data_IF_387202869393
#
_entry.id   IF_387202869393
#
_cell.length_a   1.000
_cell.length_b   1.000
_cell.length_c   1.000
_cell.angle_alpha   90.00
_cell.angle_beta   90.00
_cell.angle_gamma   90.00
#
_symmetry.space_group_name_H-M   'P 1'
#
loop_
_entity.id
_entity.type
_entity.pdbx_description
1 polymer ?
#
# COMPACT_ATOMS: atom_id res chain seq x y z
N UNK A 1 -2.52 4.98 13.99
CA UNK A 1 -1.38 5.60 13.84
C UNK A 1 -1.96 5.96 12.14
N UNK A 2 -1.39 7.10 11.87
CA UNK A 2 -2.00 6.78 10.40
C UNK A 2 -0.78 6.01 9.23
N UNK A 3 -1.99 5.10 8.41
CA UNK A 3 -1.09 4.69 7.59
C UNK A 3 -0.92 5.41 6.32
N UNK A 4 0.04 5.58 6.12
CA UNK A 4 1.02 6.32 5.03
C UNK A 4 0.64 4.89 3.37
N UNK A 5 0.29 5.07 2.31
CA UNK A 5 0.37 4.28 1.24
C UNK A 5 0.93 4.65 0.10
N UNK A 6 1.82 4.00 -0.65
CA UNK A 6 2.54 4.74 -2.03
C UNK A 6 1.56 3.96 -3.03
N UNK A 7 0.86 5.05 -3.60
CA UNK A 7 -0.37 4.52 -4.83
C UNK A 7 0.25 3.95 -5.93
N UNK A 8 -0.20 3.00 -6.30
CA UNK A 8 0.12 1.70 -7.48
C UNK A 8 -0.03 2.61 -8.99
N UNK A 9 -0.89 3.32 -8.57
CA UNK A 9 -1.73 3.81 -10.16
C UNK A 9 -0.66 5.01 -10.43
N UNK A 10 0.54 5.64 -9.62
CA UNK A 10 1.26 6.76 -10.31
C UNK A 10 2.74 6.55 -9.60
N UNK A 11 3.89 6.88 -10.53
CA UNK A 11 5.14 6.81 -10.20
C UNK A 11 5.41 7.65 -9.09
N UNK A 12 6.52 7.04 -8.26
CA UNK A 12 7.22 7.87 -6.79
C UNK A 12 8.28 8.20 -7.12
N UNK A 13 9.17 9.23 -7.38
CA UNK A 13 10.17 9.61 -7.76
C UNK A 13 10.95 9.31 -6.43
N UNK A 14 11.72 8.96 -5.36
CA UNK A 14 12.87 8.84 -5.06
C UNK A 14 12.50 10.04 -3.70
N UNK A 15 11.86 9.49 -2.55
CA UNK A 15 11.43 10.34 -1.61
C UNK A 15 12.04 9.80 -0.51
N UNK A 16 12.91 11.25 0.35
CA UNK A 16 13.17 11.42 1.61
C UNK A 16 12.29 11.72 2.45
N UNK A 17 12.19 10.48 4.27
CA UNK A 17 10.96 11.25 5.19
C UNK A 17 12.55 11.62 6.20
N UNK A 18 12.14 12.27 7.07
CA UNK A 18 13.30 12.52 8.68
C UNK A 18 12.49 12.31 9.08
N UNK A 19 12.45 11.45 9.92
CA UNK A 19 11.89 10.50 10.98
C UNK A 19 12.65 10.69 12.78
N UNK A 20 12.04 10.73 13.66
CA UNK A 20 12.84 10.78 14.46
C UNK A 20 13.86 9.77 15.06
N UNK A 21 14.94 9.58 15.06
CA UNK A 21 16.16 8.57 14.94
C UNK A 21 16.17 7.91 13.79
N UNK A 22 15.05 8.21 12.60
CA UNK A 22 15.39 7.38 11.15
C UNK A 22 15.41 8.29 10.08
N UNK A 23 15.98 7.79 9.02
CA UNK A 23 16.00 8.57 7.44
C UNK A 23 15.24 7.39 6.80
N UNK A 24 13.84 7.69 6.27
CA UNK A 24 13.31 7.12 5.61
C UNK A 24 13.28 7.12 4.13
N UNK A 25 13.82 6.40 3.22
CA UNK A 25 13.71 6.57 1.57
C UNK A 25 13.07 5.12 1.35
N UNK A 26 12.18 5.60 -0.12
CA UNK A 26 11.63 5.17 -0.69
C UNK A 26 11.08 5.53 -2.18
N UNK A 27 11.33 4.42 -3.05
CA UNK A 27 10.59 4.75 -4.58
C UNK A 27 9.67 3.57 -4.73
N UNK A 28 8.86 3.88 -5.69
CA UNK A 28 8.20 3.01 -6.30
C UNK A 28 8.07 3.74 -8.33
N UNK A 29 8.55 2.53 -9.06
CA UNK A 29 8.45 2.80 -10.12
C UNK A 29 7.53 1.87 -11.10
N UNK A 30 6.75 1.82 -11.82
CA UNK A 30 5.86 0.92 -12.45
C UNK A 30 6.87 0.09 -13.70
N UNK A 31 6.70 -1.08 -14.28
CA UNK A 31 7.13 -1.54 -15.06
C UNK A 31 6.58 -1.08 -16.58
N UNK A 32 6.88 -1.17 -17.55
CA UNK A 32 6.97 -0.75 -18.86
C UNK A 32 5.78 -0.63 -19.23
N UNK A 33 5.30 -2.21 -19.29
CA UNK A 33 4.07 -2.14 -19.91
C UNK A 33 2.82 -1.69 -18.73
N UNK A 34 2.61 -1.63 -17.44
CA UNK A 34 1.97 -0.96 -16.79
C UNK A 34 1.69 0.78 -17.07
N UNK A 35 3.06 1.30 -17.47
CA UNK A 35 2.99 2.39 -17.61
C UNK A 35 2.10 2.65 -19.23
N UNK A 36 3.06 2.05 -20.45
CA UNK A 36 1.98 1.84 -21.57
C UNK A 36 0.94 2.04 -21.57
N UNK A 37 0.35 1.07 -20.80
CA UNK A 37 -1.41 0.99 -20.71
C UNK A 37 -1.81 1.76 -19.84
N UNK A 38 -1.30 2.31 -19.10
CA UNK A 38 -1.99 2.93 -17.74
C UNK A 38 -2.57 2.49 -16.92
N UNK A 39 -2.08 1.03 -16.56
CA UNK A 39 -2.38 0.00 -15.34
C UNK A 39 -1.24 1.11 -14.39
N UNK A 40 -2.14 0.51 -13.24
CA UNK A 40 -1.55 -0.03 -11.93
C UNK A 40 -0.89 -0.59 -11.73
N UNK A 41 0.99 -0.45 -11.16
CA UNK A 41 1.92 -1.30 -10.56
C UNK A 41 1.18 -2.52 -9.62
N UNK A 42 1.90 -3.90 -9.61
CA UNK A 42 1.84 -4.97 -8.69
C UNK A 42 2.50 -4.43 -7.28
N UNK A 43 3.18 -4.14 -7.58
CA UNK A 43 4.17 -4.24 -6.34
C UNK A 43 3.15 -2.76 -5.49
N UNK A 44 3.59 -2.85 -3.80
CA UNK A 44 2.64 -2.06 -3.08
C UNK A 44 3.97 -1.61 -1.92
N UNK A 45 3.89 -0.39 -1.51
CA UNK A 45 4.80 0.21 -0.33
C UNK A 45 3.63 1.00 0.65
N UNK A 46 3.69 0.76 2.06
CA UNK A 46 2.81 1.12 2.91
C UNK A 46 3.86 1.29 4.06
N UNK A 47 3.36 1.99 5.14
CA UNK A 47 4.18 2.33 5.90
C UNK A 47 3.66 3.07 7.21
N UNK A 48 3.88 2.94 8.38
CA UNK A 48 3.18 3.86 9.88
C UNK A 48 4.61 4.08 10.51
N UNK A 49 4.19 5.53 10.91
CA UNK A 49 5.08 5.68 12.37
C UNK A 49 4.60 6.53 13.34
N UNK A 50 4.70 6.71 14.83
CA UNK A 50 4.90 7.25 15.68
C UNK A 50 5.63 7.90 16.39
N UNK A 51 7.07 8.33 15.36
CA UNK A 51 8.00 8.23 16.32
C UNK A 51 8.78 7.60 17.30
N UNK A 52 8.27 6.70 17.59
CA UNK A 52 9.03 5.54 18.41
C UNK A 52 9.53 4.07 18.04
N UNK A 53 8.38 4.45 16.75
CA UNK A 53 8.02 2.63 15.88
C UNK A 53 8.02 3.06 14.54
N UNK A 54 8.36 2.49 13.73
CA UNK A 54 7.95 2.38 12.49
C UNK A 54 7.73 1.14 11.73
N UNK A 55 6.64 1.13 11.31
CA UNK A 55 6.25 -0.14 11.28
C UNK A 55 6.00 -0.46 9.43
N UNK A 56 6.17 -1.80 8.29
CA UNK A 56 6.75 -1.03 7.14
C UNK A 56 5.79 -2.32 6.31
N UNK A 57 5.18 -2.21 5.52
CA UNK A 57 5.74 -3.54 4.14
C UNK A 57 5.75 -3.09 3.07
N UNK A 58 6.29 -3.94 2.45
CA UNK A 58 6.65 -4.32 1.29
C UNK A 58 6.56 -5.16 0.04
N UNK A 59 5.11 -5.46 -0.57
CA UNK A 59 4.44 -6.21 -1.12
C UNK A 59 4.67 -6.41 -2.76
N UNK A 60 4.58 -7.59 -3.40
CA UNK A 60 5.00 -7.81 -5.13
C UNK A 60 3.41 -8.67 -5.20
N UNK A 61 2.86 -8.09 -6.26
CA UNK A 61 2.06 -9.17 -6.49
C UNK A 61 1.60 -9.72 -7.67
N UNK A 62 1.53 -10.82 -7.85
CA UNK A 62 1.68 -12.44 -8.29
C UNK A 62 0.95 -11.88 -9.70
N UNK A 63 1.88 -11.50 -11.17
CA UNK A 63 0.92 -11.45 -12.33
C UNK A 63 -0.20 -12.35 -12.76
N UNK A 64 0.80 -13.41 -12.45
CA UNK A 64 -0.64 -14.86 -12.69
C UNK A 64 -1.68 -14.88 -11.82
N UNK A 65 -1.79 -14.26 -10.92
CA UNK A 65 -3.03 -14.17 -10.09
C UNK A 65 -3.87 -13.37 -10.37
N UNK A 66 -5.31 -13.15 -10.20
CA UNK A 66 -6.06 -12.47 -10.00
C UNK A 66 -6.12 -11.08 -9.41
N UNK A 67 -5.98 -9.86 -10.61
CA UNK A 67 -5.62 -8.68 -9.70
C UNK A 67 -3.97 -8.83 -8.89
N UNK A 68 -2.98 -9.33 -8.96
CA UNK A 68 -2.20 -9.38 -7.99
C UNK A 68 -1.72 -7.99 -7.23
N UNK A 69 -2.10 -6.44 -7.60
CA UNK A 69 -2.38 -5.24 -6.99
C UNK A 69 -3.05 -5.28 -5.97
N UNK A 70 -4.25 -6.32 -5.78
CA UNK A 70 -5.14 -6.36 -4.59
C UNK A 70 -4.39 -7.06 -3.35
N UNK A 71 -3.46 -8.21 -3.62
CA UNK A 71 -3.31 -8.96 -2.78
C UNK A 71 -2.34 -8.18 -2.15
N UNK A 72 -1.47 -7.31 -2.70
CA UNK A 72 -0.14 -7.05 -2.36
C UNK A 72 -0.58 -5.64 -1.37
N UNK A 73 -1.51 -4.73 -1.69
CA UNK A 73 -2.29 -4.27 -1.14
C UNK A 73 -2.80 -4.70 0.70
N UNK A 74 -3.90 -5.05 -0.20
CA UNK A 74 -4.06 -5.89 1.13
C UNK A 74 -3.33 -6.77 2.42
N UNK A 75 -2.83 -7.44 1.81
CA UNK A 75 -1.52 -8.11 2.73
C UNK A 75 -0.57 -7.01 3.25
N UNK A 76 -0.40 -6.06 3.08
CA UNK A 76 0.53 -5.05 3.22
C UNK A 76 0.21 -4.04 4.28
N UNK A 77 -1.19 -3.48 3.72
CA UNK A 77 -2.29 -2.64 4.55
C UNK A 77 -2.29 -3.56 6.53
N UNK A 78 -3.16 -4.64 6.20
CA UNK A 78 -2.91 -5.69 7.06
C UNK A 78 -2.19 -5.68 8.07
N UNK A 79 -0.91 -6.35 7.38
CA UNK A 79 0.63 -6.49 8.04
C UNK A 79 0.84 -5.26 9.04
N UNK A 80 0.60 -4.27 8.53
CA UNK A 80 1.68 -2.64 8.75
C UNK A 80 0.47 -2.48 10.47
N UNK A 81 -0.74 -2.83 10.17
CA UNK A 81 -1.90 -2.38 11.00
C UNK A 81 -1.59 -3.22 12.02
N UNK A 82 -1.28 -4.67 11.65
CA UNK A 82 -0.79 -5.53 13.25
C UNK A 82 0.03 -4.90 13.69
N UNK A 83 1.16 -5.39 13.27
CA UNK A 83 2.69 -5.08 13.64
C UNK A 83 2.41 -3.50 14.32
N UNK A 84 1.87 -2.72 14.12
CA UNK A 84 1.55 -1.78 15.17
C UNK A 84 1.24 -2.04 16.40
N UNK A 85 0.26 -2.50 16.43
CA UNK A 85 -0.74 -2.80 17.62
C UNK A 85 0.07 -4.30 18.70
N UNK A 86 0.89 -5.17 17.93
CA UNK A 86 1.36 -5.95 18.66
C UNK A 86 3.02 -5.91 19.38
N UNK A 87 2.43 -6.73 20.52
CA UNK A 87 3.82 -6.70 21.70
C UNK A 87 4.65 -8.02 21.10
N UNK A 88 5.88 -7.83 20.97
CA UNK A 88 6.70 -8.67 20.64
C UNK A 88 7.61 -9.13 21.53
N UNK A 89 7.60 -10.51 22.13
CA UNK A 89 8.05 -11.00 23.40
C UNK A 89 9.69 -11.82 23.01
N UNK A 90 9.39 -12.84 21.62
CA UNK A 90 10.19 -13.80 21.39
C UNK A 90 9.90 -13.79 19.92
N UNK A 91 10.44 -14.70 19.24
CA UNK A 91 10.45 -15.29 17.99
C UNK A 91 9.29 -15.65 17.57
N UNK A 92 9.09 -17.16 18.68
CA UNK A 92 8.32 -18.12 18.65
C UNK A 92 6.90 -17.61 18.65
N UNK A 93 6.58 -16.57 19.89
CA UNK A 93 5.32 -16.25 19.90
C UNK A 93 5.11 -15.20 18.61
N UNK A 94 6.49 -15.23 18.02
CA UNK A 94 5.87 -13.71 17.42
C UNK A 94 5.61 -14.82 15.82
N UNK A 95 6.25 -15.53 15.34
CA UNK A 95 6.05 -16.96 14.58
C UNK A 95 4.26 -17.70 14.68
N UNK A 96 3.90 -17.80 15.70
CA UNK A 96 2.56 -18.69 16.09
C UNK A 96 1.62 -17.03 15.82
N UNK A 97 1.76 -16.36 15.75
CA UNK A 97 0.57 -15.06 15.84
C UNK A 97 0.88 -14.69 14.35
N UNK A 98 2.47 -14.74 13.74
CA UNK A 98 1.66 -14.29 12.14
C UNK A 98 0.93 -15.05 11.36
N UNK A 99 1.35 -16.95 11.64
CA UNK A 99 0.72 -17.50 11.08
C UNK A 99 -0.48 -17.78 11.44
N UNK A 100 -1.41 -17.34 12.27
CA UNK A 100 -2.49 -17.48 12.85
C UNK A 100 -3.06 -16.08 12.36
N UNK A 101 -2.83 -14.80 11.97
CA UNK A 101 -2.81 -13.75 11.06
C UNK A 101 -3.30 -13.82 9.68
N UNK A 102 -1.99 -14.27 9.16
CA UNK A 102 -1.93 -14.51 7.65
C UNK A 102 -3.12 -15.46 7.91
N UNK A 103 -3.43 -16.86 7.94
CA UNK A 103 -4.83 -17.47 7.97
C UNK A 103 -6.09 -16.54 8.13
N UNK A 104 -6.31 -16.03 9.43
CA UNK A 104 -7.58 -15.13 9.64
C UNK A 104 -7.74 -14.16 8.34
N UNK A 105 -7.02 -13.56 7.97
CA UNK A 105 -7.47 -12.77 6.41
C UNK A 105 -7.70 -13.14 5.12
N UNK A 106 -7.87 -14.46 5.64
CA UNK A 106 -8.09 -14.77 3.89
C UNK A 106 -9.55 -14.84 3.94
N UNK A 107 -10.90 -14.91 4.54
CA UNK A 107 -12.47 -14.89 4.64
C UNK A 107 -12.48 -13.87 3.71
N UNK A 108 -11.89 -12.65 4.19
CA UNK A 108 -12.06 -11.14 4.10
C UNK A 108 -11.49 -10.62 2.92
N UNK A 109 -10.61 -11.45 2.67
CA UNK A 109 -9.67 -11.07 1.30
C UNK A 109 -10.09 -11.22 0.15
N UNK A 110 -10.63 -13.38 0.40
CA UNK A 110 -11.70 -14.02 -0.69
C UNK A 110 -12.72 -13.15 -0.97
N UNK A 111 -13.33 -12.82 -0.29
CA UNK A 111 -14.53 -11.67 -0.37
C UNK A 111 -14.40 -10.56 -0.89
N UNK A 112 -13.52 -10.15 -1.18
CA UNK A 112 -12.82 -8.47 -1.55
C UNK A 112 -12.53 -8.75 -3.20
N UNK A 113 -11.90 -10.62 -3.30
CA UNK A 113 -11.64 -10.46 -5.21
C UNK A 113 -12.94 -11.22 -5.80
N UNK A 114 -13.73 -12.06 -4.78
CA UNK A 114 -15.27 -12.24 -5.65
C UNK A 114 -16.01 -10.85 -5.86
N UNK A 115 -15.81 -9.75 -5.21
CA UNK A 115 -16.55 -8.42 -5.25
C UNK A 115 -16.36 -8.14 -6.19
N UNK A 116 -14.95 -8.34 -6.73
CA UNK A 116 -14.07 -7.07 -7.80
C UNK A 116 -14.49 -7.01 -8.92
N UNK A 117 -15.37 -5.77 -9.42
CA UNK A 117 -15.57 -5.59 -10.93
C UNK A 117 -14.18 -5.63 -12.01
N UNK A 118 -14.83 -6.57 -13.19
CA UNK A 118 -13.92 -6.69 -14.13
C UNK A 118 -14.77 -5.52 -15.05
N UNK A 119 -13.49 -4.37 -16.01
CA UNK A 119 -13.78 -3.58 -16.39
C UNK A 119 -14.66 -3.79 -17.90
N UNK A 120 -15.42 -3.34 -18.16
CA UNK A 120 -16.63 -3.66 -18.79
C UNK A 120 -15.65 -3.20 -20.59
N UNK A 121 -14.95 -2.75 -20.30
CA UNK A 121 -14.06 -2.69 -22.11
C UNK A 121 -13.18 -3.99 -22.04
N UNK A 122 -12.72 -4.38 -21.18
CA UNK A 122 -11.71 -5.91 -21.42
C UNK A 122 -12.61 -6.21 -22.65
N UNK A 123 -11.82 -6.77 -23.49
CA UNK A 123 -12.28 -8.11 -24.17
C UNK A 123 -12.26 -9.48 -23.88
N UNK A 124 -13.55 -9.79 -24.08
CA UNK A 124 -14.01 -11.21 -23.85
C UNK A 124 -13.06 -12.13 -23.30
N UNK A 125 -11.97 -12.25 -24.80
CA UNK A 125 -11.00 -13.48 -23.86
C UNK A 125 -10.08 -12.94 -22.55
N UNK A 126 -9.94 -11.73 -22.50
CA UNK A 126 -9.47 -11.40 -21.23
C UNK A 126 -10.26 -11.15 -20.08
N UNK A 127 -11.06 -11.09 -20.31
CA UNK A 127 -12.79 -11.41 -18.91
C UNK A 127 -12.74 -12.49 -18.86
N UNK A 128 -12.69 -13.81 -19.65
CA UNK A 128 -12.52 -15.07 -19.52
C UNK A 128 -11.57 -15.72 -18.42
N UNK A 129 -10.11 -15.19 -19.07
CA UNK A 129 -9.35 -15.45 -18.81
C UNK A 129 -8.73 -14.68 -17.03
N UNK A 130 -9.30 -13.92 -16.90
CA UNK A 130 -9.73 -12.68 -15.21
C UNK A 130 -10.73 -13.80 -14.31
N UNK A 131 -11.64 -14.58 -15.03
CA UNK A 131 -12.51 -15.15 -14.22
C UNK A 131 -11.89 -16.43 -13.78
N UNK A 132 -11.41 -17.11 -14.58
CA UNK A 132 -10.48 -18.52 -14.56
C UNK A 132 -9.87 -18.32 -12.98
N UNK A 133 -8.89 -16.83 -13.40
CA UNK A 133 -7.66 -16.63 -12.32
C UNK A 133 -8.89 -16.34 -11.14
N UNK A 134 -10.09 -15.67 -11.09
CA UNK A 134 -10.74 -15.27 -9.94
C UNK A 134 -10.98 -16.46 -8.78
N UNK A 135 -11.11 -17.17 -9.72
CA UNK A 135 -11.24 -18.77 -9.09
C UNK A 135 -10.38 -19.17 -8.10
N UNK A 136 -9.03 -18.96 -8.83
CA UNK A 136 -7.30 -19.40 -7.74
C UNK A 136 -7.41 -18.06 -6.83
N UNK A 137 -7.99 -16.78 -6.50
CA UNK A 137 -7.55 -15.69 -5.77
C UNK A 137 -6.84 -14.79 -6.27
N UNK A 138 -6.57 -13.46 -5.34
CA UNK A 138 -4.90 -12.70 -5.65
C UNK A 138 -4.20 -13.83 -5.15
N UNK A 139 -2.91 -13.39 -5.22
CA UNK A 139 -1.79 -13.61 -4.34
C UNK A 139 -0.50 -12.51 -4.63
N UNK A 140 0.20 -12.04 -3.74
CA UNK A 140 1.31 -11.33 -3.24
C UNK A 140 2.36 -12.47 -2.43
N UNK A 141 3.97 -11.96 -2.71
CA UNK A 141 4.73 -11.74 -1.57
C UNK A 141 4.86 -10.59 -1.09
N UNK A 142 5.37 -10.70 -0.16
CA UNK A 142 5.68 -9.53 1.22
C UNK A 142 7.06 -9.81 2.07
N UNK A 143 7.72 -8.15 2.05
CA UNK A 143 8.33 -8.07 3.53
C UNK A 143 7.94 -7.00 4.53
N UNK A 144 7.38 -7.32 5.41
CA UNK A 144 6.98 -6.85 6.57
C UNK A 144 7.92 -6.78 7.55
N UNK A 145 7.96 -5.36 8.63
CA UNK A 145 8.42 -5.21 9.48
C UNK A 145 8.37 -3.97 10.51
N UNK A 146 8.71 -4.31 11.52
CA UNK A 146 8.74 -3.19 13.04
C UNK A 146 10.11 -3.23 13.15
N UNK A 147 9.96 -1.93 13.29
CA UNK A 147 11.77 -0.88 13.89
C UNK A 147 10.91 -0.48 15.16
N UNK A 148 11.19 -0.60 16.71
CA UNK A 148 11.03 -0.24 17.64
C UNK A 148 12.21 0.08 18.25
N UNK A 149 12.65 1.29 18.41
CA UNK A 149 13.71 2.55 18.80
C UNK A 149 13.85 2.29 20.16
N UNK A 150 12.42 2.07 20.55
CA UNK A 150 12.71 2.71 22.51
C UNK A 150 13.29 1.17 22.77
N UNK A 151 12.77 -0.26 22.31
CA UNK A 151 13.03 -1.47 22.72
C UNK A 151 14.65 -1.42 22.01
N UNK A 152 14.98 -0.98 20.87
CA UNK A 152 15.95 -1.21 20.28
C UNK A 152 16.02 -2.64 19.76
N UNK A 153 14.40 -2.59 18.87
CA UNK A 153 14.20 -4.17 18.08
C UNK A 153 14.22 -4.01 16.66
N UNK A 154 14.48 -5.01 15.97
CA UNK A 154 13.78 -5.05 14.16
C UNK A 154 12.83 -6.65 14.73
N UNK A 155 11.55 -6.48 13.92
CA UNK A 155 10.78 -7.20 13.97
C UNK A 155 10.54 -7.83 12.31
N UNK A 156 10.84 -8.24 11.15
CA UNK A 156 10.59 -8.75 9.94
C UNK A 156 10.37 -10.01 10.02
N UNK A 157 8.96 -9.92 8.95
CA UNK A 157 8.46 -11.05 8.54
C UNK A 157 8.51 -11.22 7.08
N UNK A 158 8.56 -11.62 6.06
CA UNK A 158 8.62 -12.24 4.81
C UNK A 158 8.17 -13.63 4.10
N UNK A 159 7.59 -13.57 2.86
CA UNK A 159 7.33 -14.97 2.07
C UNK A 159 7.56 -14.05 1.02
N UNK A 160 8.14 -15.43 -0.43
CA UNK A 160 8.24 -14.86 -1.77
C UNK A 160 9.88 -15.11 -1.85
N UNK A 161 10.15 -14.64 -2.35
CA UNK A 161 11.31 -13.89 -3.26
C UNK A 161 12.15 -12.17 -3.26
N UNK A 162 11.42 -11.28 -3.14
CA UNK A 162 11.55 -10.48 -2.40
C UNK A 162 12.69 -10.14 -1.27
N UNK A 163 14.12 -9.48 -1.26
CA UNK A 163 14.83 -9.26 -0.63
C UNK A 163 15.14 -8.05 0.39
N UNK A 164 15.70 -8.52 1.58
CA UNK A 164 16.05 -7.55 3.03
C UNK A 164 17.33 -7.62 2.71
N UNK A 165 18.09 -6.38 3.06
CA UNK A 165 19.63 -6.34 3.28
C UNK A 165 19.63 -5.32 4.93
N UNK A 166 20.33 -6.06 5.91
CA UNK A 166 20.89 -5.44 7.21
C UNK A 166 22.41 -5.26 7.19
N UNK A 167 22.26 -3.20 7.08
CA UNK A 167 23.76 -3.48 7.19
C UNK A 167 24.29 -2.63 8.13
N UNK A 168 25.65 -3.05 8.55
CA UNK A 168 26.14 -3.15 9.52
C UNK A 168 26.73 -1.65 9.29
N UNK A 169 27.77 -0.98 10.24
CA UNK A 169 28.62 -0.05 10.45
C UNK A 169 30.05 0.12 9.48
N UNK A 170 29.84 -0.79 9.22
CA UNK A 170 31.41 -0.80 7.99
C UNK A 170 30.78 -1.00 6.59
N UNK A 171 29.08 -0.86 6.28
CA UNK A 171 28.35 -0.57 5.38
C UNK A 171 28.88 -2.37 4.71
N UNK A 172 28.81 -3.41 5.68
CA UNK A 172 28.52 -4.79 4.94
C UNK A 172 27.09 -5.16 5.20
N UNK A 173 26.83 -6.08 4.37
CA UNK A 173 25.90 -6.88 4.64
C UNK A 173 25.71 -7.61 5.68
N UNK A 174 24.82 -7.92 7.09
CA UNK A 174 25.15 -8.79 7.41
C UNK A 174 24.16 -10.24 6.96
N UNK A 175 24.71 -10.98 7.40
CA UNK A 175 24.03 -12.78 7.40
C UNK A 175 22.44 -12.41 8.13
N UNK A 176 21.55 -13.37 7.85
CA UNK A 176 20.46 -13.72 7.51
C UNK A 176 20.24 -14.91 7.81
N UNK A 177 20.63 -15.07 9.25
CA UNK A 177 20.29 -17.26 9.43
C UNK A 177 19.17 -17.83 8.84
N UNK A 178 19.38 -19.04 7.83
CA UNK A 178 18.41 -19.74 7.30
C UNK A 178 17.54 -18.82 6.33
N UNK A 179 18.48 -18.16 5.70
CA UNK A 179 17.20 -16.89 5.17
C UNK A 179 16.64 -18.04 3.33
N UNK A 180 15.69 -18.21 3.08
CA UNK A 180 14.83 -18.46 2.20
C UNK A 180 14.22 -17.52 1.52
N UNK A 181 14.43 -17.30 0.09
CA UNK A 181 14.25 -16.58 -0.88
C UNK A 181 13.30 -17.11 -2.10
N UNK A 182 12.07 -17.84 -2.47
CA UNK A 182 11.26 -18.95 -2.87
C UNK A 182 10.10 -18.42 -3.61
N UNK A 183 10.17 -18.03 -4.99
CA UNK A 183 9.37 -17.31 -5.80
C UNK A 183 7.83 -18.36 -5.80
N UNK A 184 8.06 -19.46 -4.92
CA UNK A 184 6.84 -20.21 -4.99
C UNK A 184 6.23 -20.06 -3.52
N UNK A 185 6.82 -19.43 -2.66
CA UNK A 185 6.24 -18.86 -1.19
C UNK A 185 5.94 -17.83 -1.40
N UNK A 186 3.99 -17.72 -1.53
CA UNK A 186 3.35 -16.45 -1.76
C UNK A 186 1.86 -16.90 -0.53
N UNK A 187 1.43 -15.75 -0.36
CA UNK A 187 -0.23 -15.49 0.52
C UNK A 187 -0.81 -15.23 -0.61
N UNK A 188 -1.95 -16.82 -0.75
CA UNK A 188 -3.20 -16.30 -1.17
C UNK A 188 -4.18 -15.60 -0.76
N UNK A 189 -5.08 -14.98 -1.08
CA UNK A 189 -6.23 -14.35 -0.53
C UNK A 189 -7.40 -16.01 -0.81
N UNK A 190 -7.47 -17.02 -1.30
CA UNK A 190 -8.14 -17.94 -1.27
C UNK A 190 -7.60 -19.06 -0.42
N UNK A 191 -6.33 -19.27 -0.22
CA UNK A 191 -6.07 -19.96 0.76
C UNK A 191 -5.05 -20.21 2.39
N UNK A 192 -4.59 -18.28 1.96
CA UNK A 192 -3.68 -17.92 2.88
C UNK A 192 -2.09 -18.61 2.49
N UNK A 193 -1.12 -18.31 3.43
CA UNK A 193 0.09 -18.93 2.72
C UNK A 193 0.04 -20.18 2.69
N UNK A 194 0.90 -20.10 1.29
CA UNK A 194 1.25 -21.03 0.34
C UNK A 194 2.94 -21.68 0.16
N UNK A 195 3.26 -23.05 -0.35
CA UNK A 195 4.48 -23.20 -0.91
C UNK A 195 4.46 -23.93 -2.27
N UNK A 196 4.35 -23.59 -3.15
CA UNK A 196 4.38 -24.31 -4.37
C UNK A 196 2.73 -24.75 -4.47
N UNK A 197 2.56 -26.01 -4.45
CA UNK A 197 1.27 -27.04 -4.30
C UNK A 197 0.57 -27.38 -2.67
N UNK A 198 1.69 -26.64 -1.75
CA UNK A 198 1.14 -27.29 -0.62
C UNK A 198 1.02 -26.22 0.24
N UNK A 199 0.78 -26.01 1.76
CA UNK A 199 0.40 -25.27 2.49
C UNK A 199 2.01 -24.28 2.83
N UNK A 200 2.22 -23.21 3.36
CA UNK A 200 2.85 -22.49 3.55
C UNK A 200 3.12 -21.60 5.39
N UNK A 201 3.81 -21.61 5.14
CA UNK A 201 4.77 -20.77 6.30
C UNK A 201 5.28 -19.11 5.75
N UNK A 202 5.23 -17.83 6.99
CA UNK A 202 5.69 -16.79 6.45
C UNK A 202 7.61 -17.39 7.24
N UNK A 203 8.44 -16.61 6.82
CA UNK A 203 9.75 -16.60 7.62
C UNK A 203 10.02 -15.34 8.65
N UNK A 204 10.41 -15.39 9.83
CA UNK A 204 10.98 -14.32 10.80
C UNK A 204 12.32 -14.31 10.80
N UNK A 205 12.59 -13.03 11.77
CA UNK A 205 13.40 -12.83 12.30
C UNK A 205 13.28 -11.57 13.55
N UNK A 206 13.59 -12.21 14.73
CA UNK A 206 13.62 -10.75 15.58
C UNK A 206 14.92 -11.01 16.03
N UNK A 207 15.52 -9.33 16.05
CA UNK A 207 16.50 -9.16 16.38
C UNK A 207 16.80 -7.73 17.41
N UNK A 208 18.24 -7.58 17.86
CA UNK A 208 18.47 -6.81 18.32
C UNK A 208 18.78 -5.34 17.16
N UNK A 209 18.44 -3.50 17.45
CA UNK A 209 19.02 -3.05 16.20
C UNK A 209 20.71 -2.63 16.26
N UNK A 210 21.20 -3.43 17.85
CA UNK A 210 22.82 -3.21 17.75
C UNK A 210 23.43 -3.99 17.14
N UNK A 211 24.59 -2.45 16.10
CA UNK A 211 25.41 -2.96 14.82
C UNK A 211 24.41 -2.69 13.97
N UNK A 212 23.45 -2.49 13.71
CA UNK A 212 22.33 -2.22 12.41
C UNK A 212 22.30 -0.84 12.14
N UNK A 213 22.91 -0.17 10.88
CA UNK A 213 22.69 1.30 10.82
C UNK A 213 22.08 1.27 9.30
N UNK A 214 21.66 0.47 8.72
CA UNK A 214 20.46 0.31 7.73
C UNK A 214 19.67 -0.99 7.14
N UNK A 215 18.42 -0.53 7.09
CA UNK A 215 17.35 -1.43 6.58
C UNK A 215 17.43 -1.24 5.27
N UNK A 216 17.15 -2.05 4.32
CA UNK A 216 16.76 -1.88 2.68
C UNK A 216 15.75 -3.52 2.23
N UNK A 217 15.47 -3.18 1.72
CA UNK A 217 13.93 -3.54 1.10
C UNK A 217 13.85 -3.26 -0.15
N UNK A 218 13.89 -4.10 -1.11
CA UNK A 218 13.35 -4.14 -2.78
C UNK A 218 12.67 -5.48 -3.37
N UNK A 219 12.09 -5.15 -4.28
CA UNK A 219 10.96 -6.08 -5.12
C UNK A 219 12.36 -6.64 -5.82
N UNK A 220 11.58 -7.73 -6.83
CA UNK A 220 12.72 -8.06 -7.79
C UNK A 220 13.05 -7.41 -9.59
N UNK A 221 12.04 -6.51 -9.35
CA UNK A 221 12.41 -5.49 -10.46
C UNK A 221 13.99 -4.20 -10.60
N UNK A 222 14.39 -4.89 -9.23
CA UNK A 222 15.95 -4.09 -9.33
C UNK A 222 16.88 -5.60 -10.14
N UNK A 223 16.45 -6.76 -9.82
CA UNK A 223 16.94 -7.37 -10.93
C UNK A 223 18.71 -7.91 -10.71
N UNK A 224 19.60 -8.00 -11.46
CA UNK A 224 20.84 -8.16 -11.19
C UNK A 224 21.56 -6.81 -10.82
N UNK A 225 21.00 -5.74 -10.56
CA UNK A 225 21.50 -4.26 -10.14
C UNK A 225 21.28 -4.05 -8.60
N UNK A 226 21.31 -5.19 -7.86
CA UNK A 226 21.19 -5.37 -6.63
C UNK A 226 22.29 -3.85 -5.85
N UNK A 227 23.49 -4.43 -6.23
CA UNK A 227 24.62 -4.11 -5.77
C UNK A 227 24.69 -2.57 -6.14
N UNK A 228 24.11 -1.72 -6.79
CA UNK A 228 23.66 -0.54 -6.74
C UNK A 228 22.71 0.60 -5.59
N UNK A 229 22.20 -0.51 -4.56
CA UNK A 229 21.82 -0.40 -3.57
C UNK A 229 22.45 -0.17 -2.03
N UNK A 230 23.31 -0.80 -2.40
CA UNK A 230 24.73 -0.12 -1.70
C UNK A 230 24.92 1.32 -1.22
N UNK A 231 24.99 2.11 -2.46
CA UNK A 231 24.98 3.41 -1.62
C UNK A 231 23.24 4.08 -2.59
N UNK A 232 22.87 4.36 -1.38
CA UNK A 232 21.82 4.94 -1.91
C UNK A 232 21.67 6.93 -2.05
N UNK A 233 21.19 7.06 -2.81
CA UNK A 233 21.55 9.05 -3.01
C UNK A 233 20.08 8.63 -4.00
N UNK A 234 19.04 9.82 -3.88
CA UNK A 234 17.79 10.38 -4.35
C UNK A 234 18.26 10.02 -5.77
N UNK A 235 18.97 10.77 -6.28
CA UNK A 235 19.32 10.82 -7.78
C UNK A 235 19.74 9.44 -8.22
N UNK A 236 20.52 8.87 -7.94
CA UNK A 236 21.01 7.59 -8.35
C UNK A 236 20.01 6.46 -8.27
N UNK A 237 18.90 6.41 -7.26
CA UNK A 237 17.66 5.51 -7.35
C UNK A 237 16.56 5.70 -8.31
N UNK A 238 16.47 7.19 -8.46
CA UNK A 238 15.62 8.03 -9.56
C UNK A 238 16.28 7.43 -11.30
N UNK A 239 17.45 7.99 -11.14
CA UNK A 239 18.63 7.28 -12.11
C UNK A 239 18.67 5.15 -12.53
N UNK A 240 18.05 4.71 -11.11
CA UNK A 240 18.08 3.46 -11.71
C UNK A 240 16.79 2.52 -12.22
N UNK A 241 16.04 3.54 -11.32
CA UNK A 241 14.42 3.54 -12.17
C UNK A 241 14.29 3.57 -13.67
N UNK A 242 14.74 4.79 -13.71
CA UNK A 242 14.57 5.04 -15.51
C UNK A 242 15.11 3.80 -16.36
N UNK A 243 16.17 3.49 -15.53
CA UNK A 243 17.06 2.46 -16.59
C UNK A 243 16.51 1.15 -16.81
N UNK A 244 16.03 0.59 -15.75
CA UNK A 244 15.25 -0.72 -15.37
C UNK A 244 13.92 -0.34 -16.46
N UNK A 245 13.17 0.58 -16.16
CA UNK A 245 12.04 1.13 -16.89
C UNK A 245 12.39 0.85 -18.54
N UNK A 246 13.64 1.17 -18.75
CA UNK A 246 13.70 0.88 -20.23
C UNK A 246 14.13 -0.47 -20.66
N UNK A 247 14.07 -1.28 -19.96
CA UNK A 247 14.69 -2.58 -19.99
C UNK A 247 14.19 -3.44 -20.80
N UNK A 248 14.03 -4.42 -21.89
CA UNK A 248 12.73 -5.02 -22.42
C UNK A 248 11.92 -6.31 -21.32
N UNK A 249 12.82 -6.46 -20.36
CA UNK A 249 12.51 -6.99 -19.04
C UNK A 249 11.89 -6.21 -17.60
N UNK A 250 11.58 -4.95 -17.98
CA UNK A 250 11.16 -3.79 -17.05
C UNK A 250 10.04 -4.79 -16.34
N UNK A 251 10.21 -5.07 -14.89
CA UNK A 251 9.14 -5.13 -13.53
C UNK A 251 8.72 -3.86 -12.65
N UNK A 252 7.63 -4.06 -12.32
CA UNK A 252 7.39 -2.51 -11.58
C UNK A 252 8.75 -2.54 -10.18
N UNK A 253 9.46 -1.37 -10.07
CA UNK A 253 10.59 -1.64 -9.10
C UNK A 253 9.92 -0.79 -7.64
N UNK A 254 10.45 -1.57 -6.19
CA UNK A 254 10.12 -0.69 -5.18
C UNK A 254 11.54 -1.20 -4.53
N UNK A 255 11.43 0.43 -3.83
CA UNK A 255 12.42 0.13 -2.28
C UNK A 255 12.30 0.59 -1.58
N UNK A 256 12.58 0.32 -0.28
CA UNK A 256 12.13 1.09 0.89
C UNK A 256 12.88 0.86 1.92
N UNK A 257 14.32 1.92 2.27
CA UNK A 257 15.41 2.12 3.02
C UNK A 257 15.34 2.67 4.20
N UNK A 258 15.66 2.50 5.20
CA UNK A 258 15.53 3.01 6.24
C UNK A 258 16.94 2.94 7.21
N UNK A 259 17.94 4.15 7.34
CA UNK A 259 18.99 4.74 8.15
C UNK A 259 18.80 4.71 9.31
N UNK A 260 19.40 3.92 10.33
CA UNK A 260 19.14 4.19 11.80
C UNK A 260 19.82 5.36 11.57
N UNK A 261 19.57 6.40 11.68
CA UNK A 261 20.80 7.54 11.87
C UNK A 261 19.64 8.71 12.67
N UNK A 262 20.68 9.35 14.13
CA UNK A 262 19.65 10.64 14.58
C UNK A 262 20.12 11.53 13.58
N UNK A 263 18.90 12.49 13.06
CA UNK A 263 19.25 13.40 12.53
C UNK A 263 18.74 14.58 13.30
N UNK A 264 18.85 16.01 13.09
CA UNK A 264 18.82 17.16 13.99
C UNK A 264 17.21 17.87 12.81
N UNK A 265 15.83 17.28 13.36
CA UNK A 265 14.53 17.77 12.90
C UNK A 265 14.84 19.02 12.65
N UNK A 266 14.28 19.35 12.23
CA UNK A 266 13.70 21.33 11.79
C UNK A 266 12.52 20.91 12.44
N UNK A 267 11.83 21.96 12.38
CA UNK A 267 10.72 22.56 12.57
C UNK A 267 9.65 21.78 11.09
N UNK A 268 8.69 21.03 11.47
CA UNK A 268 7.45 20.43 10.30
C UNK A 268 7.12 21.61 9.45
N UNK A 269 6.87 21.27 8.28
CA UNK A 269 7.08 22.26 7.27
C UNK A 269 5.23 23.01 7.58
N UNK A 270 4.62 23.79 7.18
CA UNK A 270 3.16 24.47 7.78
C UNK A 270 2.14 23.55 7.04
N UNK A 271 1.06 23.11 7.50
CA UNK A 271 0.08 23.29 7.23
C UNK A 271 -0.32 23.70 5.80
N UNK A 272 -0.48 23.09 4.38
CA UNK A 272 -0.91 24.18 3.40
C UNK A 272 -2.49 24.40 3.33
N UNK A 273 -2.95 25.74 3.07
CA UNK A 273 -4.59 25.85 3.31
C UNK A 273 -5.30 24.89 1.97
N UNK A 274 -5.98 24.44 2.29
CA UNK A 274 -6.84 23.20 1.14
C UNK A 274 -8.21 23.49 0.95
N UNK A 275 -8.49 23.95 -0.52
CA UNK A 275 -9.71 23.91 -0.67
C UNK A 275 -9.98 23.67 -1.98
N UNK A 276 -11.38 23.44 -2.62
CA UNK A 276 -11.44 23.37 -3.67
C UNK A 276 -11.80 23.90 -4.85
N UNK A 277 -11.61 23.61 -5.79
CA UNK A 277 -12.11 24.69 -7.00
C UNK A 277 -13.25 24.03 -7.80
N UNK A 278 -14.60 24.67 -7.40
CA UNK A 278 -15.58 24.78 -8.40
C UNK A 278 -15.19 24.90 -10.11
N UNK A 279 -14.37 24.04 -10.45
CA UNK A 279 -13.76 24.10 -11.63
C UNK A 279 -15.03 22.86 -12.30
N UNK A 280 -14.72 22.73 -13.97
CA UNK A 280 -15.59 21.50 -14.61
C UNK A 280 -14.92 20.15 -14.28
N UNK A 281 -13.31 20.18 -13.42
CA UNK A 281 -12.65 19.02 -12.75
C UNK A 281 -12.98 19.00 -11.85
N UNK A 282 -13.47 18.28 -10.71
CA UNK A 282 -13.03 18.43 -9.08
C UNK A 282 -11.80 18.44 -8.71
N UNK A 283 -11.13 19.97 -8.69
CA UNK A 283 -9.72 19.79 -8.04
C UNK A 283 -9.29 20.27 -6.85
N UNK A 284 -8.60 19.99 -6.38
CA UNK A 284 -7.90 20.23 -4.87
C UNK A 284 -7.05 20.79 -5.61
N UNK A 285 -6.81 22.53 -4.74
CA UNK A 285 -6.13 23.36 -4.95
C UNK A 285 -5.62 23.53 -3.21
N UNK A 286 -4.53 23.99 -3.12
CA UNK A 286 -3.62 24.58 -1.78
C UNK A 286 -2.85 25.23 -1.78
N UNK A 287 -2.46 26.52 -0.78
CA UNK A 287 -1.32 27.35 -0.64
C UNK A 287 -0.10 26.32 -0.83
N UNK A 288 0.76 27.11 -1.27
CA UNK A 288 2.06 26.57 -2.27
C UNK A 288 2.56 26.75 -0.50
N UNK A 289 3.54 25.86 0.10
CA UNK A 289 5.07 25.63 0.79
C UNK A 289 6.28 25.95 0.18
N UNK A 290 6.93 26.79 0.24
CA UNK A 290 8.47 27.36 -0.49
C UNK A 290 9.06 26.59 -0.59
N UNK A 291 9.27 25.26 0.88
CA UNK A 291 10.55 24.69 0.97
C UNK A 291 9.92 23.03 0.74
N UNK A 292 8.77 22.84 0.38
CA UNK A 292 7.94 21.66 0.03
C UNK A 292 8.71 21.10 -1.46
N UNK A 293 9.08 20.08 -1.69
CA UNK A 293 9.21 19.15 -2.88
C UNK A 293 8.45 18.35 -3.58
N UNK A 294 6.98 18.34 -2.73
CA UNK A 294 5.54 17.85 -3.25
C UNK A 294 4.98 17.79 -2.44
N UNK A 295 3.66 17.35 -2.22
CA UNK A 295 2.23 17.12 -1.28
C UNK A 295 1.91 15.64 -1.05
N UNK A 296 2.08 15.30 -0.17
CA UNK A 296 1.04 14.34 -0.12
C UNK A 296 -0.62 14.20 0.22
N UNK A 297 -1.28 13.61 -0.51
CA UNK A 297 -2.97 14.06 -0.57
C UNK A 297 -3.25 12.74 -0.13
N UNK A 298 -3.70 12.77 1.40
CA UNK A 298 -4.86 12.11 1.97
C UNK A 298 -6.08 11.57 1.70
N UNK A 299 -6.61 10.50 1.21
CA UNK A 299 -8.03 10.36 0.52
C UNK A 299 -8.38 9.21 1.59
N UNK A 300 -9.52 9.87 1.82
CA UNK A 300 -10.64 9.03 3.59
C UNK A 300 -12.08 9.03 2.65
N UNK A 301 -12.58 7.59 2.50
CA UNK A 301 -13.64 7.30 2.50
C UNK A 301 -14.03 6.89 3.55
N UNK A 302 -15.61 6.57 3.49
CA UNK A 302 -16.36 5.87 5.26
C UNK A 302 -15.88 4.26 4.52
N UNK A 303 -15.04 3.74 3.73
CA UNK A 303 -14.59 2.61 3.27
C UNK A 303 -13.24 2.75 3.33
N UNK A 304 -12.50 3.40 2.62
CA UNK A 304 -10.81 2.96 2.76
C UNK A 304 -10.08 4.47 3.01
N UNK A 305 -8.67 4.34 3.12
CA UNK A 305 -7.77 5.52 2.68
C UNK A 305 -6.30 5.04 2.31
N UNK A 306 -6.30 6.06 1.76
CA UNK A 306 -5.02 5.93 1.06
C UNK A 306 -3.95 7.23 0.77
N UNK A 307 -3.10 7.11 0.54
CA UNK A 307 -2.24 8.79 -0.01
C UNK A 307 -1.87 8.63 -1.10
N UNK A 308 -1.78 9.98 -1.88
CA UNK A 308 -0.90 9.85 -3.42
C UNK A 308 0.16 11.09 -2.89
N UNK A 309 1.13 10.97 -3.40
CA UNK A 309 2.52 12.46 -3.69
C UNK A 309 2.40 12.78 -4.94
N UNK A 310 2.21 14.29 -4.56
CA UNK A 310 1.84 14.77 -6.17
C UNK A 310 2.78 15.53 -6.07
N UNK A 311 3.73 16.28 -7.04
CA UNK A 311 4.63 17.36 -7.30
C UNK A 311 4.62 18.55 -6.91
N UNK A 312 2.78 18.56 -6.98
CA UNK A 312 2.84 20.03 -7.43
C UNK A 312 1.11 20.25 -6.29
N UNK A 313 0.87 21.56 -6.20
CA UNK A 313 0.17 22.16 -5.72
C UNK A 313 -1.25 21.88 -5.66
N UNK A 314 -1.88 21.21 -6.88
CA UNK A 314 -3.35 20.57 -7.30
C UNK A 314 -3.11 18.53 -7.36
N UNK A 315 -4.66 18.49 -7.26
CA UNK A 315 -4.44 16.72 -7.73
C UNK A 315 -5.95 17.28 -7.96
N UNK A 316 -6.49 16.74 -9.27
CA UNK A 316 -7.80 15.81 -9.65
C UNK A 316 -8.27 14.61 -8.78
N UNK A 317 -9.35 15.14 -8.39
CA UNK A 317 -10.05 13.89 -7.65
C UNK A 317 -10.81 13.12 -9.05
N UNK A 318 -11.06 12.24 -8.92
CA UNK A 318 -11.97 10.96 -9.25
C UNK A 318 -13.20 11.55 -9.44
N UNK A 319 -14.13 11.74 -10.57
CA UNK A 319 -15.59 12.14 -10.11
C UNK A 319 -16.12 11.11 -9.37
N UNK A 320 -15.76 9.69 -9.55
CA UNK A 320 -16.40 8.82 -8.85
C UNK A 320 -16.79 8.63 -7.42
N UNK A 321 -15.33 9.16 -6.89
CA UNK A 321 -14.66 9.46 -5.70
C UNK A 321 -15.89 9.88 -5.31
N UNK A 322 -15.63 11.84 -5.74
CA UNK A 322 -16.25 13.09 -5.28
C UNK A 322 -17.97 12.35 -5.21
N UNK A 323 -18.42 11.82 -6.05
CA UNK A 323 -19.51 11.71 -5.91
C UNK A 323 -20.43 10.86 -4.75
N UNK A 324 -18.98 9.66 -3.96
CA UNK A 324 -19.47 9.17 -3.11
C UNK A 324 -19.29 9.61 -1.65
N UNK A 325 -18.35 10.82 -1.76
CA UNK A 325 -18.01 11.61 -0.58
C UNK A 325 -16.92 11.58 -0.06
N UNK A 326 -15.44 12.39 0.03
CA UNK A 326 -14.66 11.82 0.49
C UNK A 326 -14.04 12.99 1.04
N UNK A 327 -13.51 12.60 2.18
CA UNK A 327 -12.58 13.44 2.31
C UNK A 327 -11.16 13.36 2.61
N UNK A 328 -10.36 14.74 2.63
CA UNK A 328 -9.14 15.40 1.85
C UNK A 328 -8.45 16.18 2.87
N UNK A 329 -6.90 15.45 3.13
CA UNK A 329 -5.79 16.44 3.76
C UNK A 329 -4.65 16.35 3.02
N UNK A 330 -3.76 17.33 3.20
CA UNK A 330 -2.90 17.59 2.20
C UNK A 330 -1.72 18.30 3.43
N UNK A 331 -0.51 17.30 3.40
CA UNK A 331 0.51 17.64 3.91
C UNK A 331 1.67 17.94 3.05
N UNK A 332 2.63 18.82 3.24
CA UNK A 332 3.91 19.62 2.94
C UNK A 332 4.98 17.98 3.00
N UNK A 333 5.70 17.94 1.87
CA UNK A 333 6.70 16.99 1.88
C UNK A 333 8.30 17.73 1.22
N UNK A 334 9.30 17.26 1.76
CA UNK A 334 10.38 17.67 1.58
C UNK A 334 11.67 16.69 2.12
N UNK A 335 12.49 16.71 1.16
CA UNK A 335 13.71 15.75 1.54
C UNK A 335 14.68 16.19 2.36
N UNK A 336 14.29 17.55 3.14
CA UNK A 336 15.31 18.26 4.06
C UNK A 336 14.82 18.40 5.42
N UNK A 337 12.95 18.16 5.54
CA UNK A 337 12.38 18.43 6.52
C UNK A 337 11.32 17.56 6.97
N UNK A 338 11.25 17.14 8.12
CA UNK A 338 10.36 16.27 8.80
C UNK A 338 8.92 16.25 7.61
N UNK A 339 7.93 15.62 7.47
CA UNK A 339 7.09 15.60 6.83
C UNK A 339 6.18 16.62 7.63
N UNK A 340 5.59 17.63 6.90
CA UNK A 340 4.83 18.60 7.28
C UNK A 340 3.45 18.59 8.39
N UNK A 341 2.71 19.43 8.59
CA UNK A 341 1.65 19.37 9.37
C UNK A 341 0.43 19.02 8.33
N UNK A 342 -0.58 18.16 8.42
CA UNK A 342 -1.36 18.18 7.68
C UNK A 342 -2.23 19.55 7.59
N UNK A 343 -3.25 19.20 6.94
CA UNK A 343 -4.16 20.11 6.24
C UNK A 343 -5.13 19.84 7.24
N UNK A 344 -6.31 20.58 7.44
CA UNK A 344 -7.60 21.07 7.86
C UNK A 344 -8.30 19.88 6.65
N UNK A 345 -9.43 18.62 7.23
CA UNK A 345 -9.90 17.75 6.31
C UNK A 345 -10.86 18.82 5.61
N UNK A 346 -10.90 18.64 3.84
CA UNK A 346 -11.72 18.90 3.28
C UNK A 346 -12.95 18.17 3.00
N UNK A 347 -14.19 17.63 3.19
CA UNK A 347 -15.00 16.84 2.68
C UNK A 347 -15.74 17.83 1.33
N UNK A 348 -15.22 16.79 0.23
CA UNK A 348 -15.75 16.68 -0.82
C UNK A 348 -16.96 15.89 -1.19
N UNK A 349 -18.15 16.35 -2.06
CA UNK A 349 -18.92 16.00 -2.21
C UNK A 349 -19.55 16.41 -3.32
N UNK A 350 -19.74 15.95 -4.50
CA UNK A 350 -20.53 16.51 -5.70
C UNK A 350 -22.14 15.81 -5.71
N UNK A 351 -22.77 16.42 -6.41
CA UNK A 351 -24.25 16.30 -6.24
C UNK A 351 -24.55 16.21 -7.65
N UNK A 352 -25.50 15.26 -7.81
CA UNK A 352 -26.48 14.94 -9.17
C UNK A 352 -26.48 16.20 -10.06
N UNK A 353 -27.55 16.90 -9.24
CA UNK A 353 -27.92 17.93 -10.01
C UNK A 353 -27.01 19.18 -10.54
N UNK A 354 -25.13 19.28 -9.82
CA UNK A 354 -24.05 19.87 -10.55
C UNK A 354 -23.61 18.93 -11.80
N UNK A 355 -24.08 17.74 -11.86
CA UNK A 355 -23.51 16.97 -13.11
C UNK A 355 -24.35 17.86 -14.12
N UNK A 356 -25.60 17.93 -14.42
CA UNK A 356 -26.92 17.89 -15.38
C UNK A 356 -26.37 19.35 -16.19
N UNK A 357 -26.45 20.45 -14.73
CA UNK A 357 -25.95 21.84 -15.38
C UNK A 357 -24.35 21.73 -16.31
N UNK A 358 -23.74 20.92 -16.13
CA UNK A 358 -22.13 20.83 -17.03
C UNK A 358 -22.39 20.31 -18.26
N UNK A 359 -23.50 19.53 -18.79
CA UNK A 359 -23.72 18.82 -19.67
C UNK A 359 -24.31 19.62 -21.41
N UNK A 360 -24.03 20.84 -20.86
CA UNK A 360 -24.79 21.32 -22.43
C UNK A 360 -23.82 21.54 -23.60
N UNK A 361 -22.27 21.00 -23.41
CA UNK A 361 -21.54 20.84 -25.17
C UNK A 361 -21.05 19.32 -24.80
N UNK A 362 -21.40 18.58 -25.69
CA UNK A 362 -20.83 17.54 -26.31
C UNK A 362 -19.18 17.47 -26.03
N UNK A 363 -19.29 16.76 -25.25
CA UNK A 363 -17.33 16.38 -25.05
C UNK A 363 -17.13 14.89 -24.97
N UNK A 364 -17.16 14.09 -25.82
CA UNK A 364 -16.61 12.84 -26.25
C UNK A 364 -15.31 12.46 -25.31
N UNK A 365 -15.61 12.07 -23.64
CA UNK A 365 -14.35 11.78 -22.85
C UNK A 365 -14.53 10.21 -22.81
N UNK A 366 -13.03 10.26 -23.56
CA UNK A 366 -12.26 8.90 -23.02
C UNK A 366 -11.54 8.92 -21.76
N UNK A 367 -12.53 8.15 -20.51
CA UNK A 367 -11.64 7.98 -19.59
C UNK A 367 -11.47 6.43 -19.17
N UNK A 368 -10.37 6.85 -18.77
CA UNK A 368 -9.97 5.62 -18.24
C UNK A 368 -10.12 5.67 -16.68
N UNK A 369 -10.85 4.90 -15.59
CA UNK A 369 -10.90 5.23 -14.65
C UNK A 369 -9.51 4.33 -13.35
N UNK A 370 -9.08 5.06 -12.72
CA UNK A 370 -8.48 3.90 -11.60
C UNK A 370 -9.27 3.37 -10.63
N UNK A 371 -8.35 2.44 -10.41
CA UNK A 371 -9.17 1.17 -9.48
C UNK A 371 -9.54 2.13 -7.86
N UNK A 372 -10.69 1.90 -7.33
CA UNK A 372 -11.10 2.34 -5.64
C UNK A 372 -10.54 1.69 -4.74
N UNK A 373 -10.27 2.32 -3.90
CA UNK A 373 -9.40 1.79 -2.03
C UNK A 373 -10.87 0.74 -1.36
N UNK A 374 -10.71 0.48 -0.93
CA UNK A 374 -11.09 -0.86 0.55
C UNK A 374 -11.35 -0.69 1.53
N UNK A 375 -12.01 -1.11 1.77
CA UNK A 375 -13.19 -1.19 3.35
C UNK A 375 -11.60 -1.86 4.67
N UNK A 376 -12.04 -0.21 5.55
CA UNK A 376 -11.63 -1.19 6.80
C UNK A 376 -12.62 -1.33 7.72
N UNK A 377 -13.10 -2.24 8.60
CA UNK A 377 -14.43 -2.49 9.50
C UNK A 377 -13.68 -2.36 10.06
N UNK A 378 -14.57 -1.35 11.73
CA UNK A 378 -13.93 -1.02 13.05
C UNK A 378 -14.65 -2.69 13.67
N UNK A 379 -13.60 -3.59 14.52
CA UNK A 379 -13.73 -4.45 15.43
C UNK A 379 -14.23 -4.02 16.86
N UNK A 380 -15.36 -4.41 17.37
CA UNK A 380 -15.71 -4.65 18.65
C UNK A 380 -16.06 -3.80 20.12
N UNK A 381 -16.85 -3.33 20.18
CA UNK A 381 -17.42 -4.24 21.56
C UNK A 381 -18.61 -4.34 21.78
N UNK A 382 -19.46 -5.48 22.89
CA UNK A 382 -20.54 -6.20 22.96
C UNK A 382 -21.23 -5.85 23.70
N UNK A 383 -22.55 -6.45 23.42
CA UNK A 383 -23.97 -6.85 24.89
C UNK A 383 -25.11 -6.11 24.64
N UNK A 384 -26.46 -6.88 24.03
CA UNK A 384 -27.87 -6.49 24.61
C UNK A 384 -28.42 -5.42 24.21
N UNK A 385 -29.84 -5.36 23.76
CA UNK A 385 -31.07 -5.71 24.63
C UNK A 385 -31.88 -6.23 23.27
N UNK A 386 -32.54 -7.16 23.51
CA UNK A 386 -33.90 -7.78 23.36
C UNK A 386 -35.41 -6.81 22.09
N UNK A 387 -35.57 -8.33 21.65
CA UNK A 387 -36.92 -8.11 21.59
C UNK A 387 -37.48 -7.55 20.38
N UNK A 388 -37.90 -8.12 18.80
CA UNK A 388 -39.65 -8.10 18.65
C UNK A 388 -39.75 -9.26 18.14
N UNK A 389 -40.40 -10.35 18.63
CA UNK A 389 -40.93 -11.42 18.05
C UNK A 389 -42.00 -11.17 17.24
N UNK A 390 -42.11 -12.04 16.41
CA UNK A 390 -43.52 -12.55 16.17
C UNK A 390 -44.43 -12.54 15.62
N UNK A 391 -44.89 -11.75 14.03
CA UNK A 391 -45.33 -13.69 13.53
C UNK A 391 -46.10 -13.10 12.35
N UNK A 392 -46.23 -13.85 10.98
CA UNK A 392 -46.92 -15.18 10.68
C UNK A 392 -47.08 -14.95 9.29
N UNK A 393 -46.91 -15.63 8.24
CA UNK A 393 -46.76 -17.39 8.20
C UNK A 393 -46.93 -17.96 6.72
N UNK A 394 -47.05 -19.36 7.54
CA UNK A 394 -47.80 -20.54 6.29
C UNK A 394 -46.55 -20.26 5.11
N UNK A 395 -46.19 -21.60 4.93
CA UNK A 395 -46.13 -22.86 4.98
C UNK A 395 -47.27 -23.33 5.06
N UNK A 396 -47.90 -23.03 3.57
CA UNK A 396 -49.19 -24.52 2.66
C UNK A 396 -48.80 -23.92 1.16
N UNK A 397 -48.09 -24.87 0.45
CA UNK A 397 -48.64 -26.02 -0.59
C UNK A 397 -47.43 -26.94 -1.10
N UNK A 398 -47.98 -27.93 -0.69
CA UNK A 398 -46.87 -29.21 -0.98
C UNK A 398 -48.16 -29.78 -2.38
N UNK A 399 -47.09 -30.46 -3.24
CA UNK A 399 -47.86 -31.23 -4.23
C UNK A 399 -48.59 -30.50 -5.36
N UNK A 400 -48.13 -31.09 -6.52
CA UNK A 400 -49.20 -31.69 -7.94
C UNK A 400 -48.79 -30.42 -9.39
N UNK A 401 -48.09 -30.54 -10.12
CA UNK A 401 -47.87 -30.90 -10.86
C UNK A 401 -46.42 -30.99 -11.71
#
# INVERSE_FOLDING_TARGET
>A
MTIVTINQDTDTPARRELLPGLVLTYLFDRSRDSKKNNAPGQDFICYAHDGQRLTFAVCDGVSQSFYGDLAARYIGEHLVAWLAGLTITDDAAFDTELDRMLKAWVDDANAQVQIKPLKSSLPPMLKDALERKRENGSEAMFIAGRIDLAARQLAICWMGDMRFWLWDNHGAAMDIPDAVWETKERWSSRIGPKSGAGEGYAHTLVRSLNGVTRLTVHSDGIGSRTDALRTLSLASLDQLAIDLGAAPASDDVSVFDVAFQTVKLGEPLPAPILQQLQLQETTLLWSEIPEATAYRVKLETNDAQWTVDVPINTYFLPVDLAMGGVQCSVQALSNEYPPGLWSEPLKVQLSVAEIVTMNGESVTLKVALPPRPFRVAPILVLSLILAAALSIGWIILFVQR
#
